data_IF_855538758514
#
_entry.id   IF_855538758514
#
_cell.length_a   1.000
_cell.length_b   1.000
_cell.length_c   1.000
_cell.angle_alpha   90.00
_cell.angle_beta   90.00
_cell.angle_gamma   90.00
#
_symmetry.space_group_name_H-M   'P 1'
#
loop_
_entity.id
_entity.type
_entity.pdbx_description
1 polymer ?
#
# COMPACT_ATOMS: atom_id res chain seq x y z
N UNK A 1 -32.93 11.18 -19.52
CA UNK A 1 -32.09 10.34 -19.94
C UNK A 1 -31.25 9.15 -19.30
N UNK A 2 -31.41 9.02 -17.94
CA UNK A 2 -30.43 7.98 -17.53
C UNK A 2 -28.72 7.72 -18.40
N UNK A 3 -28.08 8.42 -17.77
CA UNK A 3 -26.66 8.33 -18.57
C UNK A 3 -26.09 6.67 -17.59
N UNK A 4 -26.62 5.57 -17.74
CA UNK A 4 -26.24 4.33 -17.36
C UNK A 4 -24.02 4.55 -17.39
N UNK A 5 -23.46 5.10 -15.73
CA UNK A 5 -21.82 4.63 -15.96
C UNK A 5 -21.43 3.86 -16.69
N UNK A 6 -21.71 3.05 -17.75
CA UNK A 6 -21.33 2.17 -18.57
C UNK A 6 -20.23 1.88 -18.27
N UNK A 7 -19.15 0.95 -18.39
CA UNK A 7 -17.98 1.08 -18.52
C UNK A 7 -16.52 1.81 -18.06
N UNK A 8 -16.69 2.04 -16.52
CA UNK A 8 -15.28 2.44 -16.01
C UNK A 8 -14.79 0.81 -15.72
N UNK A 9 -13.98 0.54 -16.95
CA UNK A 9 -12.75 -0.93 -16.88
C UNK A 9 -11.93 -0.18 -15.83
N UNK A 10 -11.73 -0.72 -14.76
CA UNK A 10 -10.70 -0.76 -14.09
C UNK A 10 -9.70 -0.66 -15.24
N UNK A 11 -8.54 0.50 -15.84
CA UNK A 11 -7.30 0.24 -15.96
C UNK A 11 -6.34 -0.48 -15.35
N UNK A 12 -6.04 -1.27 -15.70
CA UNK A 12 -4.42 -1.57 -15.04
C UNK A 12 -3.43 -1.16 -15.25
N UNK A 13 -3.08 -0.60 -13.95
CA UNK A 13 -1.75 0.55 -13.94
C UNK A 13 -0.50 -0.53 -13.34
N UNK A 14 0.54 -0.44 -14.00
CA UNK A 14 1.55 -1.27 -13.41
C UNK A 14 2.45 -0.28 -12.92
N UNK A 15 3.09 0.27 -11.37
CA UNK A 15 3.87 0.80 -10.74
C UNK A 15 5.08 0.19 -10.05
N UNK A 16 6.13 0.69 -9.50
CA UNK A 16 6.56 0.07 -8.98
C UNK A 16 6.86 1.09 -7.60
N UNK A 17 7.45 0.28 -6.68
CA UNK A 17 7.40 0.43 -5.13
C UNK A 17 8.68 1.69 -5.16
N UNK A 18 9.39 1.83 -5.87
CA UNK A 18 10.58 3.09 -6.36
C UNK A 18 9.45 4.40 -7.04
N UNK A 19 8.37 4.15 -7.19
CA UNK A 19 7.41 4.84 -8.04
C UNK A 19 7.11 5.28 -6.79
N UNK A 20 5.69 5.13 -6.29
CA UNK A 20 5.31 4.95 -4.85
C UNK A 20 5.29 5.66 -3.77
N UNK A 21 6.97 5.58 -3.94
CA UNK A 21 8.01 5.94 -2.55
C UNK A 21 9.26 6.23 -3.11
N UNK A 22 9.14 7.26 -3.43
CA UNK A 22 10.55 8.23 -3.96
C UNK A 22 11.59 8.09 -3.40
N UNK A 23 12.93 8.06 -3.33
CA UNK A 23 14.17 8.09 -2.35
C UNK A 23 13.85 9.56 -1.21
N UNK A 24 13.25 10.30 -1.65
CA UNK A 24 13.29 11.38 -0.42
C UNK A 24 12.07 11.42 -0.02
N UNK A 25 11.18 10.17 -0.04
CA UNK A 25 9.80 9.90 0.76
C UNK A 25 9.72 9.90 2.39
N UNK A 26 8.91 10.49 2.88
CA UNK A 26 8.83 10.70 4.36
C UNK A 26 8.69 9.20 5.27
N UNK A 27 8.44 8.29 4.40
CA UNK A 27 8.43 7.08 5.07
C UNK A 27 10.10 6.45 5.11
N UNK A 28 10.77 6.52 3.45
CA UNK A 28 12.45 5.38 3.80
C UNK A 28 12.69 7.21 5.15
N UNK A 29 12.33 8.02 5.29
CA UNK A 29 13.01 9.12 6.10
C UNK A 29 12.98 8.46 7.33
N UNK A 30 11.47 7.97 7.58
CA UNK A 30 11.22 7.12 9.31
C UNK A 30 11.76 5.91 9.03
N UNK A 31 11.97 4.95 8.10
CA UNK A 31 12.57 3.52 7.95
C UNK A 31 13.68 3.70 8.17
N UNK A 32 14.72 4.98 7.74
CA UNK A 32 16.10 5.28 8.37
C UNK A 32 15.88 5.26 9.67
N UNK A 33 15.19 6.08 10.94
CA UNK A 33 15.22 6.40 11.88
C UNK A 33 14.52 5.87 13.20
N UNK A 34 13.17 4.82 12.36
CA UNK A 34 12.54 3.90 13.84
C UNK A 34 12.30 2.96 13.27
N UNK A 35 12.76 2.01 14.17
CA UNK A 35 12.75 0.23 13.99
C UNK A 35 11.57 -0.08 14.20
N UNK A 36 10.15 -0.23 13.30
CA UNK A 36 9.21 -0.65 13.32
C UNK A 36 8.87 -2.69 12.94
N UNK A 37 10.04 -3.09 13.65
CA UNK A 37 10.18 -4.37 13.18
C UNK A 37 9.00 -4.98 14.35
N UNK A 38 8.67 -4.34 15.27
CA UNK A 38 7.36 -4.90 16.65
C UNK A 38 6.55 -4.95 16.15
N UNK A 39 5.82 -4.48 15.25
CA UNK A 39 4.69 -3.87 14.87
C UNK A 39 3.84 -5.48 13.89
N UNK A 40 4.73 -6.05 13.24
CA UNK A 40 3.78 -7.21 13.07
C UNK A 40 3.70 -8.20 14.16
N UNK A 41 4.65 -8.29 14.93
CA UNK A 41 4.03 -9.54 16.26
C UNK A 41 2.45 -8.81 16.89
N UNK A 42 2.54 -7.57 16.98
CA UNK A 42 1.30 -6.57 17.77
C UNK A 42 -0.02 -7.09 16.49
N UNK A 43 0.32 -7.03 15.56
CA UNK A 43 -0.95 -6.80 14.43
C UNK A 43 -1.42 -8.78 14.56
N UNK A 44 -0.45 -9.21 14.62
CA UNK A 44 -0.61 -11.10 14.46
C UNK A 44 -2.00 -11.50 14.49
N UNK A 45 -2.53 -11.07 15.89
CA UNK A 45 -3.98 -11.19 15.57
C UNK A 45 -4.78 -11.08 14.84
N UNK A 46 -4.67 -10.33 14.06
CA UNK A 46 -5.62 -9.08 12.72
C UNK A 46 -5.45 -9.87 11.43
N UNK A 47 -4.59 -10.43 11.58
CA UNK A 47 -4.21 -11.15 10.07
C UNK A 47 -4.91 -12.51 10.47
N UNK A 48 -5.41 -12.87 9.20
CA UNK A 48 -5.76 -14.59 8.40
C UNK A 48 -4.21 -15.42 8.75
N UNK A 49 -4.39 -16.78 9.68
CA UNK A 49 -3.42 -17.35 9.92
C UNK A 49 -3.66 -18.53 8.15
N UNK A 50 -4.42 -18.53 7.01
CA UNK A 50 -4.42 -19.05 5.88
C UNK A 50 -5.25 -17.83 4.89
N UNK A 51 -4.04 -17.35 4.25
CA UNK A 51 -3.69 -16.85 3.24
C UNK A 51 -3.72 -16.79 2.28
#
# INVERSE_FOLDING_TARGET
MYQSKDGRQLEFEFVSIEELVPEDHLLRKIDRYIDFSFIPEKVRPYYSEDN
#
